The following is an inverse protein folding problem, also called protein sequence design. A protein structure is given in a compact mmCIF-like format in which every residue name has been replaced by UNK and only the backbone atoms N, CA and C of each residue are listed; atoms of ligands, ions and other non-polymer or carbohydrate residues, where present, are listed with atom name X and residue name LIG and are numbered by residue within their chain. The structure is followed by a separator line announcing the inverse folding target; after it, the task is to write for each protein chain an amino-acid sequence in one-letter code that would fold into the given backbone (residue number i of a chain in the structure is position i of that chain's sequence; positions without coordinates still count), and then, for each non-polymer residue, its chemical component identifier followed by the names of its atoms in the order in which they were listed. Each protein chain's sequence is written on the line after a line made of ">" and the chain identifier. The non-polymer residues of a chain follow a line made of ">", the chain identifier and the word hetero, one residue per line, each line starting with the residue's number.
data_IF_677509155148
#
_entry.id   IF_677509155148
#
_cell.length_a   1.000
_cell.length_b   1.000
_cell.length_c   1.000
_cell.angle_alpha   90.00
_cell.angle_beta   90.00
_cell.angle_gamma   90.00
#
_symmetry.space_group_name_H-M   'P 1'
#
loop_
_entity.id
_entity.type
_entity.pdbx_description
1 polymer ?
#
# COMPACT_ATOMS: atom_id res chain seq x y z
N UNK A 1 9.64 11.33 25.86
CA UNK A 1 9.64 10.03 25.94
C UNK A 1 9.04 9.38 24.57
N UNK A 2 9.31 8.87 24.08
CA UNK A 2 9.20 8.23 21.83
C UNK A 2 8.97 7.03 22.36
N UNK A 3 7.52 6.61 22.36
CA UNK A 3 6.29 5.68 22.36
C UNK A 3 7.27 4.23 21.28
N UNK A 4 7.52 3.74 21.94
CA UNK A 4 8.40 2.45 20.96
C UNK A 4 7.31 1.66 20.69
N UNK A 5 6.69 1.30 19.15
CA UNK A 5 5.79 0.28 18.44
C UNK A 5 6.80 -0.68 17.78
N UNK A 6 7.11 -1.70 18.69
CA UNK A 6 7.82 -2.88 18.49
C UNK A 6 7.23 -3.82 17.32
N UNK A 7 6.19 -4.10 17.52
CA UNK A 7 5.04 -4.78 16.69
C UNK A 7 4.02 -4.07 15.91
N UNK A 8 4.18 -2.83 15.46
CA UNK A 8 3.97 -2.25 14.66
C UNK A 8 4.50 -2.29 12.54
N UNK A 9 3.68 -2.66 12.16
CA UNK A 9 4.56 -3.10 10.51
C UNK A 9 4.11 -1.61 10.55
N UNK A 10 5.65 -1.45 10.00
CA UNK A 10 5.99 0.21 8.81
C UNK A 10 6.33 1.28 10.19
N UNK A 11 6.14 0.81 11.90
CA UNK A 11 7.01 1.78 12.44
C UNK A 11 5.73 3.00 13.14
N UNK A 12 6.20 3.81 13.04
CA UNK A 12 5.69 4.93 14.02
C UNK A 12 4.95 5.99 12.88
N UNK A 13 5.73 5.64 11.56
CA UNK A 13 5.39 6.59 10.39
C UNK A 13 4.03 6.22 9.72
N UNK A 14 3.62 4.80 9.99
CA UNK A 14 2.77 3.87 9.15
C UNK A 14 1.27 4.57 10.31
N UNK A 15 1.75 4.42 11.67
CA UNK A 15 0.45 4.18 12.64
C UNK A 15 -0.20 6.54 12.43
N UNK A 16 1.04 6.58 12.42
CA UNK A 16 0.43 8.44 12.41
C UNK A 16 -0.40 8.21 11.01
N UNK A 17 -0.11 7.62 10.07
CA UNK A 17 -0.84 7.52 8.73
C UNK A 17 -2.58 7.27 9.30
N UNK A 18 -2.21 6.13 9.68
CA UNK A 18 -3.55 5.41 10.24
C UNK A 18 -4.72 6.03 11.32
N UNK A 19 -3.23 6.88 11.72
CA UNK A 19 -4.22 7.65 13.76
C UNK A 19 -4.73 9.27 12.55
N UNK A 20 -3.93 9.83 11.83
CA UNK A 20 -4.22 11.00 10.79
C UNK A 20 -5.12 10.80 10.12
N UNK A 21 -5.71 9.78 9.42
CA UNK A 21 -7.15 9.37 8.92
C UNK A 21 -8.24 8.92 9.86
N UNK A 22 -7.89 8.88 10.90
CA UNK A 22 -9.01 8.07 11.55
C UNK A 22 -9.39 9.72 12.30
N UNK A 23 -8.79 10.55 12.30
CA UNK A 23 -9.06 12.20 12.79
C UNK A 23 -9.60 13.04 11.87
N UNK A 24 -9.71 12.24 10.32
CA UNK A 24 -10.45 13.42 9.33
C UNK A 24 -8.88 14.45 8.67
N UNK A 25 -7.51 14.02 9.29
CA UNK A 25 -6.74 14.27 8.85
C UNK A 25 -6.06 14.54 7.37
N UNK A 26 -5.72 15.46 6.12
CA UNK A 26 -5.26 14.82 5.27
C UNK A 26 -3.77 14.24 5.22
N UNK A 27 -4.09 12.98 4.12
CA UNK A 27 -2.72 12.26 4.66
C UNK A 27 -2.40 12.24 2.98
N UNK A 28 -1.08 11.83 2.28
CA UNK A 28 -0.76 11.13 1.36
C UNK A 28 -0.26 9.92 1.65
N UNK A 29 -0.60 9.26 0.53
CA UNK A 29 -0.53 7.72 0.19
C UNK A 29 0.35 7.31 -1.41
N UNK A 30 1.56 7.07 -1.58
CA UNK A 30 2.31 6.41 -2.68
C UNK A 30 2.61 5.09 -2.65
N UNK A 31 3.38 4.41 -3.41
CA UNK A 31 3.94 3.46 -3.61
C UNK A 31 4.95 2.96 -2.88
N UNK A 32 5.79 4.06 -2.39
CA UNK A 32 6.69 3.61 -0.95
C UNK A 32 6.15 3.38 0.59
N UNK A 33 5.09 4.53 0.81
CA UNK A 33 4.52 3.95 2.04
C UNK A 33 2.98 3.14 2.07
N UNK A 34 2.57 2.88 0.85
CA UNK A 34 1.17 1.61 1.05
C UNK A 34 1.68 0.41 1.52
N UNK A 35 2.47 -0.29 1.37
CA UNK A 35 2.43 -1.49 1.79
C UNK A 35 3.02 -1.30 3.76
N UNK A 36 3.61 -0.63 4.12
CA UNK A 36 3.52 -0.87 5.35
C UNK A 36 2.46 0.16 6.15
N UNK A 37 1.55 1.31 5.41
CA UNK A 37 0.45 1.68 5.86
C UNK A 37 -1.17 0.50 5.60
N UNK A 38 -1.10 -0.50 4.81
CA UNK A 38 -1.72 -1.26 4.54
C UNK A 38 -1.74 -2.33 6.01
N UNK A 39 -0.63 -2.96 5.75
CA UNK A 39 -0.27 -3.89 7.07
C UNK A 39 -0.71 -3.09 8.42
N UNK A 40 -0.16 -2.15 8.58
CA UNK A 40 -0.57 -1.33 9.86
C UNK A 40 -2.33 -0.82 10.08
N UNK A 41 -2.83 -0.59 8.84
CA UNK A 41 -3.95 -0.49 9.06
C UNK A 41 -5.40 -2.00 9.54
N UNK A 42 -4.52 -2.86 8.72
CA UNK A 42 -4.89 -4.29 8.83
C UNK A 42 -4.50 -4.61 10.49
N UNK A 43 -3.41 -4.65 11.09
CA UNK A 43 -3.24 -4.66 12.20
C UNK A 43 -3.99 -4.01 13.36
N UNK A 44 -4.13 -2.65 13.17
CA UNK A 44 -5.39 -1.64 14.05
C UNK A 44 -6.73 -1.85 13.75
N UNK A 45 -7.38 -3.03 12.60
CA UNK A 45 -8.66 -3.75 12.41
C UNK A 45 -9.34 -2.70 11.51
N UNK A 46 -8.52 -1.77 10.99
CA UNK A 46 -9.84 -0.81 10.46
C UNK A 46 -10.47 -1.49 8.94
N UNK A 47 -11.27 -1.30 9.56
CA UNK A 47 -12.78 -2.46 8.97
C UNK A 47 -13.74 -1.70 8.32
N UNK A 48 -14.32 -1.68 7.09
CA UNK A 48 -16.14 -1.70 6.97
C UNK A 48 -17.03 -1.44 7.93
N UNK A 49 -16.95 -2.12 9.02
CA UNK A 49 -17.95 -2.43 9.85
C UNK A 49 -17.73 -0.97 10.81
N UNK A 50 -16.73 -0.36 10.69
CA UNK A 50 -16.75 0.70 11.39
C UNK A 50 -16.95 2.07 11.12
N UNK A 51 -16.71 2.02 9.30
CA UNK A 51 -17.18 3.60 8.96
C UNK A 51 -16.68 2.86 7.24
N UNK A 52 -18.09 3.28 6.68
CA UNK A 52 -17.85 3.19 4.80
C UNK A 52 -16.92 4.20 4.51
N UNK A 53 -16.00 3.70 3.68
CA UNK A 53 -15.23 4.45 3.10
C UNK A 53 -13.94 4.41 4.30
N UNK A 54 -13.85 3.27 5.18
CA UNK A 54 -12.78 3.21 6.14
C UNK A 54 -11.11 3.02 5.30
N UNK A 55 -9.89 3.47 5.77
CA UNK A 55 -8.92 3.41 5.22
C UNK A 55 -8.30 2.14 4.63
N UNK A 56 -8.49 0.55 4.95
CA UNK A 56 -8.39 -0.30 4.40
C UNK A 56 -8.50 -0.25 2.69
N UNK A 57 -10.05 -0.09 2.47
CA UNK A 57 -10.75 -0.01 1.23
C UNK A 57 -10.27 1.04 0.09
N UNK A 58 -9.94 2.23 1.01
CA UNK A 58 -9.55 3.12 0.30
C UNK A 58 -7.65 2.59 -0.68
N UNK A 59 -7.26 2.30 0.44
CA UNK A 59 -5.68 2.12 0.59
C UNK A 59 -5.83 0.25 -0.80
N UNK A 60 -6.44 -0.48 -1.02
CA UNK A 60 -7.36 -1.50 -1.32
C UNK A 60 -7.47 -1.13 -3.15
N UNK A 61 -8.41 -0.01 -3.12
CA UNK A 61 -8.81 0.72 -4.24
C UNK A 61 -7.70 1.80 -4.95
N UNK A 62 -6.79 2.33 -4.09
CA UNK A 62 -5.47 2.61 -4.56
C UNK A 62 -4.62 1.50 -5.11
N UNK A 63 -4.41 0.95 -4.74
CA UNK A 63 -3.78 -0.44 -4.85
C UNK A 63 -4.02 -0.71 -6.48
N UNK A 64 -5.18 -1.33 -6.76
CA UNK A 64 -5.56 -1.75 -7.73
C UNK A 64 -5.89 -0.42 -8.72
N UNK A 65 -6.03 0.46 -8.83
CA UNK A 65 -6.74 1.44 -9.75
C UNK A 65 -5.39 2.50 -10.03
N UNK A 66 -4.41 2.34 -9.33
CA UNK A 66 -3.47 3.50 -9.38
C UNK A 66 -2.01 2.56 -9.40
N UNK A 67 -1.48 2.08 -8.12
CA UNK A 67 -0.19 1.25 -8.33
C UNK A 67 0.10 -0.07 -9.27
N UNK A 68 -1.04 -0.60 -9.20
CA UNK A 68 -0.78 -1.62 -10.35
C UNK A 68 -1.25 -1.61 -11.83
N UNK A 69 -1.72 -0.41 -11.87
CA UNK A 69 -1.64 0.47 -13.63
C UNK A 69 -0.36 0.93 -13.53
N UNK A 70 0.99 1.45 -12.92
CA UNK A 70 1.63 2.19 -12.99
C UNK A 70 2.52 1.23 -12.88
N UNK A 71 3.78 1.18 -14.16
CA UNK A 71 5.09 0.38 -14.32
C UNK A 71 5.73 0.63 -13.15
N UNK A 72 6.18 2.35 -12.95
CA UNK A 72 7.38 2.42 -11.67
C UNK A 72 6.83 2.10 -10.55
N UNK A 73 5.18 2.21 -9.81
CA UNK A 73 4.87 2.07 -9.22
C UNK A 73 4.86 0.38 -8.58
N UNK A 74 4.10 -0.54 -9.15
CA UNK A 74 4.24 -1.97 -9.08
C UNK A 74 5.79 -2.52 -8.56
N UNK A 75 6.81 -1.54 -9.63
CA UNK A 75 8.10 -2.20 -8.84
C UNK A 75 8.64 -1.44 -7.41
N UNK A 76 8.38 -0.26 -7.62
CA UNK A 76 8.37 0.61 -6.42
C UNK A 76 7.75 -0.47 -5.13
N UNK A 77 6.28 -0.48 -5.39
CA UNK A 77 5.58 -1.49 -4.18
C UNK A 77 6.14 -2.57 -3.88
N UNK A 78 7.14 -3.35 -4.91
CA UNK A 78 7.62 -4.79 -5.09
C UNK A 78 8.73 -4.69 -3.86
N UNK A 79 9.72 -3.75 -4.66
CA UNK A 79 11.01 -4.02 -3.49
C UNK A 79 10.05 -3.08 -2.06
N UNK A 80 9.12 -2.49 -1.95
CA UNK A 80 8.67 -1.94 -0.39
C UNK A 80 8.63 -3.34 0.56
N UNK A 81 8.05 -4.46 0.03
CA UNK A 81 7.26 -5.29 0.54
C UNK A 81 8.39 -6.14 0.91
N UNK A 82 9.74 -6.11 0.53
CA UNK A 82 11.29 -6.62 1.74
C UNK A 82 10.95 -6.23 2.58
N UNK A 83 10.57 -5.03 3.41
CA UNK A 83 10.75 -4.24 4.83
C UNK A 83 9.59 -5.37 5.41
N UNK A 84 8.79 -5.89 4.99
CA UNK A 84 7.40 -6.64 5.39
C UNK A 84 7.07 -7.80 4.61
N UNK A 85 7.63 -8.80 4.80
CA UNK A 85 7.81 -9.51 3.92
C UNK A 85 6.44 -10.95 4.55
N UNK A 86 6.43 -11.13 5.37
CA UNK A 86 5.09 -11.61 5.82
C UNK A 86 4.04 -11.20 5.71
N UNK A 87 3.90 -10.60 6.03
CA UNK A 87 2.75 -9.41 5.71
C UNK A 87 2.07 -9.30 4.11
N UNK A 88 3.49 -8.70 3.42
CA UNK A 88 2.85 -8.43 1.84
C UNK A 88 2.84 -10.11 1.11
N UNK A 89 3.39 -10.94 1.50
CA UNK A 89 2.62 -12.12 1.00
C UNK A 89 1.51 -12.80 1.58
N UNK A 90 0.99 -12.69 2.95
CA UNK A 90 -0.40 -13.24 3.18
C UNK A 90 -1.16 -12.05 2.69
N UNK A 91 -0.78 -10.83 2.50
CA UNK A 91 -1.92 -9.84 1.99
C UNK A 91 -2.20 -9.88 0.38
N UNK A 92 -1.17 -10.95 -0.14
CA UNK A 92 -1.29 -11.50 -2.00
C UNK A 92 -0.16 -10.17 -2.30
N UNK A 93 0.32 -9.15 -1.57
CA UNK A 93 0.69 -7.77 -2.73
C UNK A 93 1.82 -7.86 -3.53
N UNK A 94 2.45 -9.25 -2.99
CA UNK A 94 3.72 -9.55 -3.81
C UNK A 94 3.90 -10.40 -5.08
N UNK A 95 2.28 -11.10 -4.92
CA UNK A 95 2.23 -11.95 -6.10
C UNK A 95 1.33 -10.74 -7.11
N UNK A 96 0.60 -9.95 -6.42
CA UNK A 96 -0.55 -9.22 -7.42
C UNK A 96 0.72 -8.03 -8.36
N UNK A 97 1.61 -7.70 -7.67
CA UNK A 97 3.00 -6.74 -8.53
C UNK A 97 3.44 -7.80 -9.25
N UNK A 98 3.97 -8.98 -8.90
CA UNK A 98 4.65 -9.47 -10.13
C UNK A 98 3.69 -9.76 -11.08
N UNK A 99 2.52 -10.49 -11.08
CA UNK A 99 1.09 -10.51 -12.06
C UNK A 99 1.23 -9.23 -12.75
N UNK A 100 1.13 -8.40 -12.28
CA UNK A 100 1.21 -6.55 -13.18
C UNK A 100 1.92 -6.12 -13.88
N UNK A 101 3.36 -6.37 -13.16
CA UNK A 101 4.78 -6.42 -14.12
C UNK A 101 4.75 -7.48 -15.14
N UNK A 102 4.42 -8.61 -15.45
CA UNK A 102 4.27 -9.58 -15.94
C UNK A 102 3.43 -8.80 -17.58
N UNK A 103 2.46 -8.33 -17.20
CA UNK A 103 1.29 -8.20 -17.80
C UNK A 103 1.85 -6.83 -18.51
N UNK A 104 2.63 -6.15 -18.15
CA UNK A 104 3.40 -4.70 -18.41
C UNK A 104 4.38 -5.06 -19.39
N UNK A 105 5.14 -5.81 -19.26
CA UNK A 105 5.90 -6.31 -20.41
C UNK A 105 5.48 -7.08 -21.60
N UNK A 106 4.65 -8.06 -21.33
CA UNK A 106 3.83 -8.33 -22.57
C UNK A 106 3.29 -7.48 -23.38
N UNK A 107 2.62 -6.37 -22.85
CA UNK A 107 2.06 -5.16 -23.15
C UNK A 107 2.96 -4.32 -24.66
N UNK A 108 2.74 -3.78 -25.24
CA UNK A 108 3.60 -3.05 -26.81
C UNK A 108 3.70 -1.48 -25.83
N UNK A 109 4.77 -1.16 -25.96
CA UNK A 109 5.18 0.05 -24.97
C UNK A 109 4.08 1.68 -25.67
N UNK A 110 3.43 1.42 -26.32
CA UNK A 110 2.30 2.44 -26.47
C UNK A 110 1.42 2.25 -26.04
N UNK A 111 0.99 1.23 -25.20
CA UNK A 111 0.28 1.31 -24.65
C UNK A 111 -0.01 1.30 -22.90
N UNK A 112 1.51 1.17 -22.40
CA UNK A 112 1.51 1.02 -20.62
C UNK A 112 1.78 2.88 -20.71
N UNK A 113 0.67 2.45 -19.45
CA UNK A 113 0.37 3.87 -18.84
C UNK A 113 2.05 4.12 -17.65
N UNK A 114 2.97 5.14 -18.19
CA UNK A 114 4.28 5.58 -17.58
C UNK A 114 3.54 6.30 -16.10
N UNK A 115 4.24 5.97 -15.18
CA UNK A 115 3.54 6.67 -13.74
C UNK A 115 3.76 8.23 -14.45
N UNK A 116 3.13 9.36 -14.06
CA UNK A 116 3.59 10.84 -14.91
C UNK A 116 4.98 11.18 -13.99
N UNK A 117 5.77 11.91 -14.71
CA UNK A 117 6.86 11.93 -13.90
C UNK A 117 6.46 13.36 -12.63
#
# INVERSE_FOLDING_TARGET
>A
DVLELHDMPGGSEAFELCAKFCYGISINISAYNFVPSLCASKLLQMNESIERGNFVGKLESFFSSCILEGWKDSVSTLQATEKLPEWSENLGIIRKCIDSIIEKILTPPSQVKRSRP
#
